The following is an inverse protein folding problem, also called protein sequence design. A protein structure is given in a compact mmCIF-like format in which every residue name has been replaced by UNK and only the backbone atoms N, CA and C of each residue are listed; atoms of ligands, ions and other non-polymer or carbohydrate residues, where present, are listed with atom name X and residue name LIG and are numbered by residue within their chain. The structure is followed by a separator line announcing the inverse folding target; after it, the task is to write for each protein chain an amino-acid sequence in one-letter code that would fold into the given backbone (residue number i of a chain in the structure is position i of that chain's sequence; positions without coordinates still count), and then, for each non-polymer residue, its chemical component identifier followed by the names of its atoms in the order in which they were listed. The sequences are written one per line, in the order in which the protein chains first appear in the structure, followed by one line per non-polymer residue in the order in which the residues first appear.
data_IF_646739236796
#
_entry.id   IF_646739236796
#
_cell.length_a   1.000
_cell.length_b   1.000
_cell.length_c   1.000
_cell.angle_alpha   90.00
_cell.angle_beta   90.00
_cell.angle_gamma   90.00
#
_symmetry.space_group_name_H-M   'P 1'
#
loop_
_entity.id
_entity.type
_entity.pdbx_description
1 polymer ?
#
# COMPACT_ATOMS: atom_id res chain seq x y z
N UNK A 1 -17.72 -17.89 44.26
CA UNK A 1 -18.07 -17.25 43.14
C UNK A 1 -16.74 -15.84 42.46
N UNK A 2 -16.66 -15.02 43.77
CA UNK A 2 -15.80 -13.82 43.49
C UNK A 2 -14.17 -13.92 42.83
N UNK A 3 -14.08 -15.55 43.44
CA UNK A 3 -12.55 -16.47 43.07
C UNK A 3 -12.61 -16.60 41.17
N UNK A 4 -13.52 -17.29 41.27
CA UNK A 4 -14.14 -17.77 39.69
C UNK A 4 -13.93 -16.30 38.38
N UNK A 5 -14.54 -15.27 38.85
CA UNK A 5 -15.17 -14.33 38.06
C UNK A 5 -13.27 -13.66 38.05
N UNK A 6 -12.62 -13.66 39.29
CA UNK A 6 -11.28 -13.22 39.23
C UNK A 6 -10.21 -13.51 38.25
N UNK A 7 -10.29 -14.59 38.52
CA UNK A 7 -9.86 -16.13 37.44
C UNK A 7 -9.85 -15.66 36.24
N UNK A 8 -11.14 -15.57 35.76
CA UNK A 8 -11.16 -15.77 34.52
C UNK A 8 -11.17 -14.07 34.02
N UNK A 9 -11.17 -12.99 34.37
CA UNK A 9 -10.88 -11.70 34.11
C UNK A 9 -9.39 -11.82 33.97
N UNK A 10 -8.81 -12.64 34.62
CA UNK A 10 -7.08 -12.53 34.93
C UNK A 10 -7.00 -13.29 33.84
N UNK A 11 -7.18 -14.51 33.25
CA UNK A 11 -6.98 -15.12 32.39
C UNK A 11 -7.26 -14.71 31.01
N UNK A 12 -8.24 -14.32 30.82
CA UNK A 12 -9.16 -13.06 29.34
C UNK A 12 -7.71 -12.29 28.86
N UNK A 13 -7.49 -11.15 30.16
CA UNK A 13 -6.49 -10.22 29.82
C UNK A 13 -5.03 -10.65 29.38
N UNK A 14 -4.92 -11.62 30.25
CA UNK A 14 -3.38 -12.63 30.15
C UNK A 14 -3.15 -13.31 28.80
N UNK A 15 -4.25 -14.09 28.46
CA UNK A 15 -3.96 -14.56 27.05
C UNK A 15 -4.73 -14.53 26.28
N UNK A 16 -6.09 -14.12 26.35
CA UNK A 16 -7.19 -13.45 25.18
C UNK A 16 -6.82 -12.76 24.19
N UNK A 17 -6.45 -11.35 25.15
CA UNK A 17 -6.40 -9.99 24.43
C UNK A 17 -5.20 -9.53 24.07
N UNK A 18 -3.98 -10.49 24.31
CA UNK A 18 -2.87 -10.08 23.42
C UNK A 18 -3.04 -10.70 22.36
N UNK A 19 -3.65 -12.16 21.87
CA UNK A 19 -3.18 -12.79 20.79
C UNK A 19 -4.74 -12.07 19.86
N UNK A 20 -5.60 -11.65 20.74
CA UNK A 20 -7.20 -11.18 19.94
C UNK A 20 -6.43 -10.07 19.32
N UNK A 21 -5.72 -8.45 19.79
CA UNK A 21 -5.49 -7.74 19.26
C UNK A 21 -4.31 -7.73 18.29
N UNK A 22 -3.31 -8.50 18.33
CA UNK A 22 -2.37 -8.87 17.21
C UNK A 22 -2.98 -9.71 16.00
N UNK A 23 -4.27 -9.95 15.89
CA UNK A 23 -5.15 -10.52 14.95
C UNK A 23 -6.03 -9.55 14.33
N UNK A 24 -6.34 -8.97 14.90
CA UNK A 24 -6.89 -7.41 14.67
C UNK A 24 -6.31 -6.46 13.77
N UNK A 25 -4.83 -6.02 14.19
CA UNK A 25 -3.64 -5.50 14.19
C UNK A 25 -3.57 -5.91 12.77
N UNK A 26 -3.06 -7.19 12.74
CA UNK A 26 -2.44 -7.60 11.16
C UNK A 26 -3.47 -7.93 10.56
N UNK A 27 -5.05 -8.56 10.63
CA UNK A 27 -6.03 -8.21 9.81
C UNK A 27 -6.41 -6.96 9.27
N UNK A 28 -6.50 -5.72 10.12
CA UNK A 28 -6.42 -4.51 9.57
C UNK A 28 -5.72 -3.66 8.78
N UNK A 29 -4.18 -4.23 9.22
CA UNK A 29 -2.88 -4.18 8.16
C UNK A 29 -3.11 -4.69 7.06
N UNK A 30 -3.77 -5.54 6.96
CA UNK A 30 -3.83 -6.49 5.30
C UNK A 30 -5.21 -5.79 4.62
N UNK A 31 -6.03 -5.91 5.54
CA UNK A 31 -6.92 -5.30 4.57
C UNK A 31 -6.89 -3.39 4.12
N UNK A 32 -6.48 -2.73 4.62
CA UNK A 32 -5.89 -1.73 4.28
C UNK A 32 -4.87 -1.61 2.87
N UNK A 33 -4.31 -2.60 2.93
CA UNK A 33 -3.10 -3.01 2.07
C UNK A 33 -4.18 -2.72 0.55
N UNK A 34 -4.97 -4.04 1.17
CA UNK A 34 -5.60 -4.54 -0.10
C UNK A 34 -6.14 -3.36 -0.99
N UNK A 35 -7.26 -2.58 0.21
CA UNK A 35 -7.66 -1.22 -0.38
C UNK A 35 -6.74 -0.23 -1.23
N UNK A 36 -5.88 -0.44 -0.35
CA UNK A 36 -5.04 0.88 -1.45
C UNK A 36 -4.56 0.17 -3.23
N UNK A 37 -4.21 -1.45 -3.13
CA UNK A 37 -4.45 -1.93 -4.41
C UNK A 37 -5.47 -1.67 -5.15
N UNK A 38 -6.84 -1.88 -4.60
CA UNK A 38 -7.93 -1.85 -5.46
C UNK A 38 -8.35 -0.11 -5.90
N UNK A 39 -8.06 0.66 -5.04
CA UNK A 39 -8.61 2.17 -5.23
C UNK A 39 -7.21 2.67 -6.30
N UNK A 40 -6.54 2.33 -6.11
CA UNK A 40 -5.28 2.27 -6.79
C UNK A 40 -5.71 1.78 -8.87
N UNK A 41 -5.79 0.70 -8.60
CA UNK A 41 -6.11 -0.32 -9.76
C UNK A 41 -7.47 0.25 -10.53
N UNK A 42 -8.29 0.38 -9.45
CA UNK A 42 -9.57 1.42 -10.00
C UNK A 42 -9.79 2.63 -10.69
N UNK A 43 -9.01 3.32 -9.76
CA UNK A 43 -8.55 4.84 -10.87
C UNK A 43 -7.70 4.79 -12.22
N UNK A 44 -6.80 4.18 -12.04
CA UNK A 44 -5.95 3.80 -13.37
C UNK A 44 -7.18 3.50 -14.06
N UNK A 45 -8.14 2.30 -14.06
CA UNK A 45 -8.94 1.69 -14.62
C UNK A 45 -10.15 3.12 -15.27
N UNK A 46 -10.59 3.89 -14.11
CA UNK A 46 -11.67 5.05 -14.91
C UNK A 46 -11.28 5.63 -15.64
N UNK A 47 -9.41 6.28 -15.22
CA UNK A 47 -9.02 7.44 -16.07
C UNK A 47 -8.41 6.96 -17.82
N UNK A 48 -8.95 5.47 -17.62
CA UNK A 48 -8.45 5.15 -18.73
C UNK A 48 -6.92 5.29 -19.36
N UNK A 49 -6.07 5.87 -18.32
CA UNK A 49 -4.82 5.90 -18.52
C UNK A 49 -3.62 4.60 -18.67
N UNK A 50 -2.66 5.34 -19.67
CA UNK A 50 -1.63 4.26 -20.34
C UNK A 50 -0.32 4.94 -19.15
N UNK A 51 0.79 4.30 -19.87
CA UNK A 51 2.35 4.25 -19.49
C UNK A 51 2.65 5.29 -20.47
N UNK A 52 2.31 5.46 -21.22
CA UNK A 52 2.46 6.73 -22.75
C UNK A 52 2.06 7.87 -22.32
N UNK A 53 0.86 7.88 -21.45
CA UNK A 53 0.05 9.42 -21.15
C UNK A 53 0.79 9.94 -20.24
N UNK A 54 2.16 9.52 -19.55
CA UNK A 54 2.53 10.33 -18.21
C UNK A 54 3.85 10.77 -19.07
N UNK A 55 4.58 10.01 -19.70
CA UNK A 55 5.58 10.77 -20.87
C UNK A 55 5.44 10.66 -21.66
N UNK A 56 6.38 11.88 -22.22
CA UNK A 56 6.14 11.98 -24.34
C UNK A 56 7.70 12.22 -24.26
N UNK A 57 8.06 11.41 -25.63
CA UNK A 57 9.98 11.73 -26.06
C UNK A 57 9.39 12.32 -27.40
N UNK A 58 9.78 13.80 -26.98
CA UNK A 58 10.26 14.48 -27.88
C UNK A 58 11.29 14.45 -28.75
N UNK A 59 11.41 14.30 -29.88
CA UNK A 59 12.62 14.27 -30.50
C UNK A 59 12.95 15.80 -31.50
N UNK A 60 13.55 16.77 -31.22
CA UNK A 60 13.86 17.63 -32.01
C UNK A 60 15.09 17.22 -32.35
N UNK A 61 15.30 18.22 -34.01
CA UNK A 61 16.76 17.59 -34.27
C UNK A 61 17.76 17.99 -33.79
N UNK A 62 17.77 19.19 -32.54
CA UNK A 62 19.07 19.38 -31.98
C UNK A 62 18.78 19.31 -30.00
N UNK A 63 18.19 18.88 -29.87
CA UNK A 63 18.10 18.53 -28.31
C UNK A 63 17.07 17.30 -27.79
N UNK A 64 17.25 15.84 -27.26
CA UNK A 64 16.52 14.99 -27.05
C UNK A 64 15.98 14.84 -25.73
N UNK A 65 14.12 15.80 -25.57
CA UNK A 65 14.01 15.92 -24.10
C UNK A 65 12.76 15.20 -24.03
N UNK A 66 12.59 14.94 -22.62
CA UNK A 66 11.36 14.11 -21.96
C UNK A 66 10.47 14.91 -21.73
N UNK A 67 9.31 14.90 -22.21
CA UNK A 67 8.38 15.87 -21.34
C UNK A 67 7.27 14.64 -20.79
N UNK A 68 7.33 15.42 -19.04
CA UNK A 68 6.37 14.45 -18.07
C UNK A 68 4.98 15.29 -17.72
N UNK A 69 3.91 14.77 -17.73
CA UNK A 69 2.69 15.40 -17.88
C UNK A 69 2.42 15.24 -16.36
N UNK A 70 2.76 16.54 -15.68
CA UNK A 70 2.91 16.81 -14.15
C UNK A 70 1.60 17.16 -13.90
N UNK A 71 0.43 17.20 -15.01
CA UNK A 71 -1.06 17.48 -14.52
C UNK A 71 -1.60 16.26 -14.64
N UNK A 72 -0.88 15.60 -15.34
CA UNK A 72 -1.60 14.03 -15.32
C UNK A 72 -1.21 13.29 -13.59
N UNK A 73 -0.23 13.24 -13.68
CA UNK A 73 0.71 12.66 -12.17
C UNK A 73 -0.55 13.23 -11.10
N UNK A 74 -0.76 14.44 -11.11
CA UNK A 74 -1.71 15.22 -9.78
C UNK A 74 -2.16 14.62 -10.24
N UNK A 75 -2.94 14.66 -10.75
CA UNK A 75 -4.83 13.98 -11.28
C UNK A 75 -4.78 12.77 -10.96
N UNK A 76 -3.79 11.55 -10.93
CA UNK A 76 -3.42 10.45 -10.79
C UNK A 76 -3.85 10.35 -9.35
N UNK A 77 -3.01 11.14 -8.70
CA UNK A 77 -1.88 10.97 -7.31
C UNK A 77 -3.15 11.56 -6.43
N UNK A 78 -4.08 12.76 -6.81
CA UNK A 78 -5.04 13.00 -5.98
C UNK A 78 -6.33 12.38 -5.93
N UNK A 79 -6.55 11.46 -6.97
CA UNK A 79 -7.96 10.35 -7.56
C UNK A 79 -7.56 9.72 -6.59
N UNK A 80 -6.28 8.73 -6.76
CA UNK A 80 -6.23 7.73 -6.35
C UNK A 80 -6.26 7.76 -4.45
N UNK A 81 -5.87 9.22 -3.76
CA UNK A 81 -5.80 9.46 -2.24
C UNK A 81 -7.05 9.60 -2.02
N UNK A 82 -7.85 10.36 -2.90
CA UNK A 82 -9.74 10.36 -2.69
C UNK A 82 -10.17 8.76 -2.50
N UNK A 83 -10.02 8.27 -3.33
CA UNK A 83 -10.59 6.94 -3.67
C UNK A 83 -10.03 6.20 -2.22
N UNK A 84 -9.12 5.55 -1.76
CA UNK A 84 -8.26 5.23 -0.59
C UNK A 84 -9.15 6.07 0.53
N UNK A 85 -9.06 7.37 0.59
CA UNK A 85 -9.38 7.65 2.28
C UNK A 85 -11.16 7.71 1.86
N UNK A 86 -12.05 7.58 1.14
CA UNK A 86 -13.31 6.87 0.79
C UNK A 86 -13.37 5.74 1.15
N UNK A 87 -12.58 4.94 0.61
CA UNK A 87 -12.91 2.93 0.71
C UNK A 87 -12.26 3.08 2.16
N UNK A 88 -11.07 3.55 2.55
CA UNK A 88 -10.85 3.00 4.57
C UNK A 88 -11.96 3.75 5.36
N UNK A 89 -12.83 4.70 5.21
CA UNK A 89 -14.08 4.89 6.17
C UNK A 89 -15.12 4.06 5.72
N UNK A 90 -15.03 3.11 4.67
CA UNK A 90 -16.36 1.83 5.01
C UNK A 90 -16.14 0.62 5.33
N UNK A 91 -14.46 0.70 5.82
CA UNK A 91 -14.06 -0.41 6.18
C UNK A 91 -14.75 -0.59 7.79
N UNK A 92 -15.72 0.46 8.26
CA UNK A 92 -16.43 0.11 9.38
C UNK A 92 -17.48 -0.99 9.66
N UNK A 93 -17.45 -1.89 8.95
CA UNK A 93 -17.88 -2.84 9.51
C UNK A 93 -17.90 -4.75 9.47
N UNK A 94 -16.67 -4.70 9.57
CA UNK A 94 -15.75 -6.03 8.69
C UNK A 94 -15.83 -6.75 10.42
N UNK A 95 -16.30 -8.18 10.10
CA UNK A 95 -16.24 -8.84 10.95
C UNK A 95 -15.49 -10.30 11.01
N UNK A 96 -14.21 -10.41 11.83
CA UNK A 96 -13.47 -11.50 12.53
C UNK A 96 -14.24 -12.39 12.87
N UNK A 97 -13.92 -13.72 12.64
CA UNK A 97 -14.29 -15.04 13.46
C UNK A 97 -13.11 -15.63 13.91
N UNK A 98 -12.88 -15.49 15.37
CA UNK A 98 -11.52 -16.31 15.63
C UNK A 98 -11.83 -17.21 16.93
N UNK A 99 -11.03 -18.60 16.43
CA UNK A 99 -11.80 -19.63 16.82
C UNK A 99 -11.00 -19.53 18.33
N UNK A 100 -11.81 -20.14 19.75
CA UNK A 100 -11.03 -19.98 20.98
C UNK A 100 -10.23 -20.43 21.14
N UNK A 101 -10.04 -21.99 20.73
CA UNK A 101 -8.71 -22.74 20.75
C UNK A 101 -7.80 -22.24 20.51
N UNK A 102 -7.65 -20.93 19.41
CA UNK A 102 -5.97 -20.15 19.25
C UNK A 102 -5.78 -19.85 20.16
N UNK A 103 -6.56 -19.15 21.40
CA UNK A 103 -6.31 -18.71 22.38
C UNK A 103 -5.19 -19.45 24.05
N UNK A 104 -5.55 -21.47 23.42
CA UNK A 104 -4.84 -21.97 24.24
C UNK A 104 -3.43 -22.13 24.04
N UNK A 105 -3.18 -21.25 22.57
CA UNK A 105 -1.43 -21.62 22.19
C UNK A 105 -1.23 -23.36 22.05
N UNK A 106 -2.00 -23.85 21.85
CA UNK A 106 -2.19 -25.44 20.90
C UNK A 106 -2.14 -25.37 19.95
N UNK A 107 -1.41 -25.38 18.74
CA UNK A 107 -1.49 -25.54 17.28
C UNK A 107 -2.48 -26.68 17.11
N UNK A 108 -2.57 -27.48 17.78
CA UNK A 108 -3.99 -28.33 17.01
C UNK A 108 -5.26 -28.16 17.75
N UNK A 109 -5.32 -27.06 18.86
CA UNK A 109 -6.68 -26.62 19.17
C UNK A 109 -6.83 -25.15 18.28
N UNK A 110 -5.73 -24.71 17.50
CA UNK A 110 -6.09 -23.50 16.48
C UNK A 110 -7.22 -23.59 16.00
N UNK A 111 -8.19 -24.10 15.32
CA UNK A 111 -8.97 -24.31 14.90
C UNK A 111 -10.37 -25.04 15.42
N UNK A 112 -10.07 -25.24 16.62
CA UNK A 112 -11.61 -25.68 17.47
C UNK A 112 -11.69 -24.84 17.90
N UNK A 113 -13.35 -25.05 18.77
CA UNK A 113 -14.48 -24.48 19.43
C UNK A 113 -15.47 -23.84 18.85
N UNK A 114 -16.01 -22.72 19.74
CA UNK A 114 -16.40 -21.30 19.18
C UNK A 114 -15.68 -20.51 18.44
N UNK A 115 -16.10 -19.91 17.31
CA UNK A 115 -16.06 -18.52 16.40
C UNK A 115 -16.24 -17.85 17.28
N UNK A 116 -15.39 -16.83 18.13
CA UNK A 116 -15.76 -15.54 18.57
C UNK A 116 -16.04 -14.47 17.22
N UNK A 117 -16.56 -13.69 17.64
CA UNK A 117 -17.04 -12.81 16.30
C UNK A 117 -16.64 -11.30 16.75
N UNK A 118 -15.45 -10.97 16.43
CA UNK A 118 -14.74 -9.40 16.81
C UNK A 118 -15.23 -8.31 15.43
N UNK A 119 -15.77 -7.18 16.34
CA UNK A 119 -16.61 -6.32 14.89
C UNK A 119 -15.39 -5.57 15.35
N UNK A 120 -14.81 -4.96 13.72
CA UNK A 120 -13.92 -4.20 13.59
C UNK A 120 -14.59 -2.54 13.12
N UNK A 121 -14.64 -1.21 13.83
CA UNK A 121 -14.91 -0.31 13.07
C UNK A 121 -13.11 0.73 12.45
N UNK A 122 -12.90 0.96 11.57
CA UNK A 122 -12.27 2.03 11.33
C UNK A 122 -12.29 3.47 10.73
N UNK A 123 -11.85 3.99 10.60
CA UNK A 123 -12.02 5.76 10.43
C UNK A 123 -10.54 6.11 9.97
N UNK A 124 -10.22 6.76 8.67
CA UNK A 124 -8.76 7.12 8.41
C UNK A 124 -8.69 8.00 7.36
N UNK A 125 -7.69 8.98 7.29
CA UNK A 125 -7.18 9.27 6.11
C UNK A 125 -6.23 8.73 5.25
N UNK A 126 -6.01 8.88 3.91
CA UNK A 126 -4.66 8.98 2.99
C UNK A 126 -4.14 10.21 2.60
N UNK A 127 -2.43 9.73 2.33
CA UNK A 127 -2.04 11.06 1.91
C UNK A 127 -1.17 10.12 0.93
N UNK A 128 -0.94 10.75 -0.05
CA UNK A 128 0.01 10.37 -1.06
C UNK A 128 0.49 11.76 -1.85
N UNK A 129 2.15 11.19 -2.11
CA UNK A 129 3.11 12.12 -2.75
C UNK A 129 3.95 11.40 -3.44
N UNK A 130 4.10 11.79 -5.35
CA UNK A 130 5.02 11.09 -5.50
C UNK A 130 6.43 11.56 -5.97
N UNK A 131 7.25 10.50 -6.15
CA UNK A 131 9.03 10.60 -6.78
C UNK A 131 9.30 10.20 -7.51
N UNK A 132 10.42 10.87 -8.46
CA UNK A 132 11.07 10.45 -9.62
C UNK A 132 12.14 10.13 -9.58
N UNK A 133 12.19 8.49 -10.14
CA UNK A 133 14.04 8.25 -9.79
C UNK A 133 14.42 7.98 -11.39
N UNK A 134 15.38 8.22 -11.59
CA UNK A 134 16.60 8.66 -13.05
C UNK A 134 17.74 7.19 -12.90
N UNK A 135 17.52 6.19 -13.22
CA UNK A 135 18.65 5.25 -13.37
C UNK A 135 18.87 4.81 -14.66
N UNK A 136 20.38 4.28 -14.32
CA UNK A 136 21.02 3.89 -15.66
C UNK A 136 20.80 2.50 -15.91
N UNK A 137 20.11 2.23 -17.17
CA UNK A 137 19.28 0.83 -17.62
C UNK A 137 20.27 0.23 -18.64
N UNK A 138 21.25 0.50 -19.10
CA UNK A 138 22.09 0.40 -20.10
C UNK A 138 23.22 1.01 -20.53
N UNK A 139 23.58 0.61 -21.76
CA UNK A 139 24.43 1.29 -22.49
C UNK A 139 24.25 2.31 -23.26
N UNK A 140 24.12 3.46 -23.28
CA UNK A 140 23.02 4.75 -23.16
C UNK A 140 21.55 4.92 -23.24
N UNK A 141 20.97 3.79 -22.33
CA UNK A 141 20.08 3.93 -21.78
C UNK A 141 19.62 4.06 -20.42
N UNK A 142 18.26 5.22 -20.45
CA UNK A 142 18.15 5.67 -18.79
C UNK A 142 16.66 5.18 -18.51
N UNK A 143 16.63 4.54 -17.40
CA UNK A 143 15.09 4.02 -17.02
C UNK A 143 14.45 5.01 -16.11
N UNK A 144 13.41 5.97 -16.31
CA UNK A 144 12.38 6.87 -15.50
C UNK A 144 11.28 6.56 -15.00
N UNK A 145 11.55 6.72 -13.95
CA UNK A 145 10.48 5.74 -12.73
C UNK A 145 9.60 6.86 -12.15
N UNK A 146 8.52 6.19 -12.04
CA UNK A 146 7.00 7.59 -10.86
C UNK A 146 6.74 6.43 -9.92
N UNK A 147 6.99 6.99 -8.96
CA UNK A 147 6.40 6.32 -7.60
C UNK A 147 5.68 6.91 -6.45
N UNK A 148 4.31 6.58 -6.47
CA UNK A 148 3.70 7.30 -5.02
C UNK A 148 3.76 6.39 -3.75
N UNK A 149 4.12 7.13 -3.18
CA UNK A 149 4.45 6.91 -1.65
C UNK A 149 3.30 7.58 -1.08
N UNK A 150 2.03 6.42 -0.29
CA UNK A 150 1.04 6.48 -0.01
C UNK A 150 1.62 6.46 1.58
N UNK A 151 0.68 7.05 2.74
CA UNK A 151 0.78 7.05 3.89
C UNK A 151 -1.02 7.22 4.32
N UNK A 152 -1.28 5.84 5.10
CA UNK A 152 -2.64 5.79 5.50
C UNK A 152 -2.73 5.15 6.82
N UNK A 153 -3.35 6.70 7.74
CA UNK A 153 -3.43 6.46 8.72
C UNK A 153 -5.07 6.07 9.45
N UNK A 154 -5.30 5.14 9.98
CA UNK A 154 -6.16 4.50 10.56
C UNK A 154 -6.51 4.23 11.84
N UNK A 155 -7.69 4.76 12.65
CA UNK A 155 -8.07 4.37 13.60
C UNK A 155 -9.07 3.00 13.52
N UNK A 156 -8.52 1.95 14.49
CA UNK A 156 -8.77 1.12 14.31
C UNK A 156 -9.74 0.49 15.79
N UNK A 157 -11.06 0.32 15.93
CA UNK A 157 -11.70 0.25 17.10
C UNK A 157 -12.54 -1.20 17.34
N UNK A 158 -12.06 -1.78 18.05
CA UNK A 158 -12.93 -3.13 18.43
C UNK A 158 -12.64 -3.76 19.82
N UNK A 159 -13.76 -4.60 20.42
CA UNK A 159 -13.73 -4.83 21.88
C UNK A 159 -11.98 -5.52 22.49
N UNK A 160 -11.66 -5.32 21.89
CA UNK A 160 -9.81 -6.16 22.02
C UNK A 160 -9.23 -4.83 21.91
N UNK A 161 -9.38 -3.83 21.13
CA UNK A 161 -7.84 -2.91 20.47
C UNK A 161 -8.59 -2.21 20.10
N UNK A 162 -8.20 -0.71 20.39
CA UNK A 162 -8.43 0.22 20.41
C UNK A 162 -7.26 1.41 19.93
N UNK A 163 -6.39 1.35 19.02
CA UNK A 163 -5.36 2.11 18.13
C UNK A 163 -5.03 2.38 16.38
N UNK A 164 -4.28 3.37 17.18
CA UNK A 164 -3.85 3.63 15.34
C UNK A 164 -3.08 2.73 14.68
N UNK A 165 -3.24 2.50 13.50
CA UNK A 165 -2.36 1.89 12.62
C UNK A 165 -2.08 3.13 11.32
N UNK A 166 -0.59 3.07 10.99
CA UNK A 166 -0.45 3.50 9.89
C UNK A 166 0.48 2.96 9.00
N UNK A 167 -0.34 2.82 8.15
CA UNK A 167 0.55 1.97 6.60
C UNK A 167 1.39 2.80 5.83
N UNK A 168 2.39 2.65 5.55
CA UNK A 168 2.87 3.19 3.93
C UNK A 168 3.50 2.16 2.96
N UNK A 169 3.23 2.80 1.98
CA UNK A 169 3.29 1.54 0.71
C UNK A 169 3.56 2.77 -0.56
N UNK A 170 4.82 1.90 -1.25
CA UNK A 170 5.32 2.47 -2.38
C UNK A 170 4.27 2.09 -3.86
N UNK A 171 3.68 2.49 -4.97
CA UNK A 171 3.42 2.47 -5.67
C UNK A 171 3.87 2.52 -7.29
N UNK A 172 4.27 1.86 -8.03
CA UNK A 172 5.15 2.23 -9.34
C UNK A 172 3.81 2.63 -9.85
N UNK A 173 3.91 3.81 -10.32
CA UNK A 173 2.85 4.62 -11.23
C UNK A 173 3.29 4.42 -13.05
N UNK A 174 4.32 4.85 -13.33
CA UNK A 174 5.62 5.21 -14.11
C UNK A 174 6.75 3.75 -14.31
N UNK A 175 7.06 3.02 -15.40
CA UNK A 175 8.50 2.67 -15.43
C UNK A 175 8.46 2.71 -17.17
N UNK A 176 9.70 3.41 -17.37
CA UNK A 176 10.19 3.82 -18.74
C UNK A 176 10.92 4.11 -19.26
N UNK A 177 11.97 3.27 -20.18
CA UNK A 177 12.96 3.27 -20.86
C UNK A 177 13.28 4.15 -21.81
N UNK A 178 14.47 5.39 -21.72
CA UNK A 178 14.56 6.18 -22.99
C UNK A 178 16.41 5.63 -23.72
N UNK A 179 15.76 5.66 -24.90
CA UNK A 179 17.07 5.37 -25.59
C UNK A 179 18.15 7.03 -25.71
N UNK A 180 19.09 6.53 -25.42
CA UNK A 180 19.92 7.90 -25.59
C UNK A 180 20.57 7.72 -26.94
N UNK A 181 21.02 8.44 -27.99
CA UNK A 181 22.04 8.54 -29.17
C UNK A 181 23.22 7.66 -28.69
N UNK A 182 23.68 6.58 -29.48
CA UNK A 182 24.64 6.04 -29.48
C UNK A 182 25.57 7.21 -29.43
N UNK A 183 26.87 8.10 -29.03
CA UNK A 183 28.12 9.09 -29.93
C UNK A 183 29.03 7.79 -31.11
N UNK A 184 28.59 8.21 -32.41
CA UNK A 184 29.37 7.87 -33.65
C UNK A 184 30.55 7.71 -33.32
N UNK A 185 31.48 8.24 -32.32
CA UNK A 185 32.91 8.78 -32.57
C UNK A 185 34.35 8.56 -31.61
N UNK A 186 34.12 7.19 -31.39
CA UNK A 186 34.92 6.22 -30.32
C UNK A 186 36.15 5.57 -31.03
N UNK A 187 35.75 4.78 -32.27
CA UNK A 187 36.82 4.44 -33.44
C UNK A 187 37.79 4.72 -34.40
N UNK A 188 38.10 6.15 -33.95
CA UNK A 188 39.19 6.22 -34.64
C UNK A 188 40.67 7.52 -34.09
N UNK A 189 41.31 6.51 -33.13
CA UNK A 189 42.48 6.92 -32.34
C UNK A 189 43.54 6.14 -33.65
N UNK A 190 43.48 7.28 -34.48
CA UNK A 190 45.41 6.84 -35.56
C UNK A 190 46.31 7.09 -34.42
N UNK A 191 46.59 6.01 -34.26
CA UNK A 191 47.96 5.99 -33.38
C UNK A 191 49.40 6.23 -34.62
N UNK A 192 49.53 7.42 -34.70
CA UNK A 192 51.10 7.96 -34.93
C UNK A 192 52.01 7.85 -34.66
#
# INVERSE_FOLDING_TARGET
MLFLTLFAIISFNRFVLPVATEICSKYATTEINKEISKSADNVIKKMEVQTSDFTEEITNTDTDHINVNSLLINSVTNQITAEISNNLNILSDKKINIPIGLFSGVPLFSRLGFNMPIHIVSMGDAKADYETLLTSAGVNQVSYQIWLNIECNVTVVSPVLGKNICVKRKLMLVNTIFNGKVPQGYANIKLN
#
